data_IF_662748569246
#
_entry.id   IF_662748569246
#
_cell.length_a   1.000
_cell.length_b   1.000
_cell.length_c   1.000
_cell.angle_alpha   90.00
_cell.angle_beta   90.00
_cell.angle_gamma   90.00
#
_symmetry.space_group_name_H-M   'P 1'
#
loop_
_entity.id
_entity.type
_entity.pdbx_description
1 polymer ?
#
# COMPACT_ATOMS: atom_id res chain seq x y z
N UNK A 1 -46.03 -4.70 4.80
CA UNK A 1 -44.92 -5.01 5.68
C UNK A 1 -43.70 -4.51 5.77
N UNK A 2 -43.38 -4.17 7.04
CA UNK A 2 -42.18 -3.44 7.48
C UNK A 2 -40.71 -4.00 6.86
N UNK A 3 -40.08 -3.23 6.58
CA UNK A 3 -38.80 -3.04 6.77
C UNK A 3 -37.71 -3.15 5.95
N UNK A 4 -36.51 -2.13 5.71
CA UNK A 4 -35.75 -2.13 4.32
C UNK A 4 -34.90 -0.78 4.87
N UNK A 5 -35.26 -0.07 6.24
CA UNK A 5 -34.59 1.27 6.39
C UNK A 5 -32.86 0.53 6.93
N UNK A 6 -31.91 0.54 6.33
CA UNK A 6 -30.81 0.80 7.17
C UNK A 6 -29.60 0.57 6.20
N UNK A 7 -29.05 1.46 5.51
CA UNK A 7 -27.67 1.67 4.89
C UNK A 7 -27.22 2.46 4.95
N UNK A 8 -27.52 3.67 5.14
CA UNK A 8 -26.56 5.02 5.11
C UNK A 8 -25.80 5.41 6.10
N UNK A 9 -26.13 4.74 7.24
CA UNK A 9 -24.89 5.37 8.05
C UNK A 9 -23.51 5.01 8.49
N UNK A 10 -22.61 4.59 7.34
CA UNK A 10 -21.17 5.25 7.22
C UNK A 10 -20.95 6.33 6.11
N UNK A 11 -22.26 6.81 5.58
CA UNK A 11 -21.86 8.08 4.56
C UNK A 11 -21.65 9.27 5.14
N UNK A 12 -22.73 9.64 6.15
CA UNK A 12 -22.62 10.61 7.24
C UNK A 12 -21.89 11.02 8.21
N UNK A 13 -21.25 9.99 8.93
CA UNK A 13 -20.32 9.90 9.65
C UNK A 13 -18.85 10.54 9.06
N UNK A 14 -18.59 10.18 7.88
CA UNK A 14 -17.46 10.71 7.21
C UNK A 14 -17.76 12.08 6.89
N UNK A 15 -18.70 12.82 6.28
CA UNK A 15 -18.57 14.48 6.18
C UNK A 15 -18.38 14.69 7.05
N UNK A 16 -19.36 14.36 8.23
CA UNK A 16 -19.35 15.32 9.51
C UNK A 16 -17.48 15.56 10.04
N UNK A 17 -16.88 14.55 10.36
CA UNK A 17 -15.58 14.73 10.60
C UNK A 17 -14.57 15.42 10.23
N UNK A 18 -15.13 15.31 8.24
CA UNK A 18 -13.91 16.17 7.26
C UNK A 18 -14.62 17.72 7.84
N UNK A 19 -15.81 18.16 8.05
CA UNK A 19 -16.22 19.42 8.72
C UNK A 19 -15.59 19.69 9.69
N UNK A 20 -15.65 18.85 10.40
CA UNK A 20 -14.75 19.16 11.67
C UNK A 20 -13.15 19.06 12.00
N UNK A 21 -12.60 18.53 10.85
CA UNK A 21 -11.17 18.95 10.83
C UNK A 21 -10.85 20.46 10.36
N UNK A 22 -11.82 20.84 9.47
CA UNK A 22 -11.76 22.17 8.68
C UNK A 22 -12.03 23.30 10.14
N UNK A 23 -12.70 23.08 11.04
CA UNK A 23 -13.03 24.16 12.11
C UNK A 23 -11.72 24.30 13.40
N UNK A 24 -11.10 23.25 13.48
CA UNK A 24 -9.70 22.99 14.25
C UNK A 24 -8.49 23.80 13.27
N UNK A 25 -8.42 23.76 12.15
CA UNK A 25 -7.63 24.20 11.13
C UNK A 25 -7.58 25.62 11.68
N UNK A 26 -8.40 26.47 11.78
CA UNK A 26 -8.43 28.31 12.10
C UNK A 26 -7.56 28.23 13.30
N UNK A 27 -8.02 27.18 14.52
CA UNK A 27 -7.30 27.56 15.77
C UNK A 27 -5.87 27.22 15.81
N UNK A 28 -5.85 25.98 14.49
CA UNK A 28 -4.47 25.70 14.64
C UNK A 28 -3.30 26.97 13.83
N UNK A 29 -3.79 28.32 13.67
CA UNK A 29 -3.44 29.45 12.85
C UNK A 29 -3.36 30.48 14.16
N UNK A 30 -4.09 30.33 15.26
CA UNK A 30 -4.35 30.93 16.68
C UNK A 30 -2.88 31.42 17.35
N UNK A 31 -2.58 32.90 17.10
CA UNK A 31 -1.39 33.55 17.90
C UNK A 31 -1.18 33.15 19.30
N UNK A 32 -2.70 32.13 19.73
CA UNK A 32 -2.10 31.89 21.11
C UNK A 32 -1.04 30.34 20.82
N UNK A 33 0.28 30.39 21.35
CA UNK A 33 1.23 29.12 21.45
C UNK A 33 0.12 27.73 22.15
N UNK A 34 -0.21 27.84 23.25
CA UNK A 34 -0.84 26.64 23.99
C UNK A 34 -2.25 26.23 23.37
N UNK A 35 -3.33 27.11 22.70
CA UNK A 35 -4.45 26.57 22.10
C UNK A 35 -4.32 26.44 20.26
N UNK A 36 -2.88 26.49 20.12
CA UNK A 36 -2.06 26.15 18.63
C UNK A 36 -2.03 24.49 19.03
N UNK A 37 -1.52 24.80 20.28
CA UNK A 37 -0.48 23.29 20.51
C UNK A 37 -2.04 21.96 20.38
N UNK A 38 -2.85 22.44 21.46
CA UNK A 38 -3.85 21.46 21.89
C UNK A 38 -4.77 21.52 20.61
N UNK A 39 -4.80 22.35 19.66
CA UNK A 39 -5.69 21.99 18.39
C UNK A 39 -5.01 21.14 17.22
N UNK A 40 -3.47 21.36 17.33
CA UNK A 40 -2.43 20.71 16.59
C UNK A 40 -2.89 18.85 17.05
N UNK A 41 -2.90 18.69 18.24
CA UNK A 41 -3.19 17.14 19.08
C UNK A 41 -4.47 16.48 17.97
N UNK A 42 -5.49 17.78 18.36
CA UNK A 42 -6.58 16.85 18.23
C UNK A 42 -7.12 16.75 16.66
N UNK A 43 -6.09 17.77 15.48
CA UNK A 43 -6.55 17.69 13.77
C UNK A 43 -5.17 16.54 13.84
N UNK A 44 -4.42 16.38 14.38
CA UNK A 44 -3.63 14.67 14.35
C UNK A 44 -4.72 13.61 15.21
N UNK A 45 -4.76 13.68 16.35
CA UNK A 45 -5.87 12.30 16.29
C UNK A 45 -6.93 12.33 15.41
N UNK A 46 -7.55 13.17 14.96
CA UNK A 46 -8.72 12.89 14.33
C UNK A 46 -8.35 12.38 12.49
N UNK A 47 -6.88 13.01 12.33
CA UNK A 47 -6.44 12.42 11.04
C UNK A 47 -6.18 10.74 11.15
N UNK A 48 -5.61 10.29 12.27
CA UNK A 48 -5.30 9.35 12.64
C UNK A 48 -6.23 8.23 12.24
N UNK A 49 -7.39 8.70 12.89
CA UNK A 49 -8.25 8.15 13.21
C UNK A 49 -9.72 8.03 11.67
N UNK A 50 -9.50 9.10 10.96
CA UNK A 50 -9.63 8.87 9.45
C UNK A 50 -9.21 7.94 8.50
N UNK A 51 -7.76 7.48 8.97
CA UNK A 51 -6.80 7.00 8.14
C UNK A 51 -7.50 5.72 8.76
N UNK A 52 -7.28 5.54 10.44
CA UNK A 52 -8.37 3.78 10.71
C UNK A 52 -9.58 3.03 9.60
N UNK A 53 -10.39 4.54 9.88
CA UNK A 53 -11.55 4.09 9.00
C UNK A 53 -11.37 3.36 7.43
N UNK A 54 -10.74 4.54 6.82
CA UNK A 54 -10.52 3.98 5.69
C UNK A 54 -9.71 2.95 5.05
N UNK A 55 -8.78 2.95 6.09
CA UNK A 55 -7.95 1.46 5.87
C UNK A 55 -9.46 -0.23 5.82
N UNK A 56 -9.72 0.29 7.41
CA UNK A 56 -10.95 -0.70 7.50
C UNK A 56 -11.41 -1.01 6.18
N UNK A 57 -11.96 0.35 5.60
CA UNK A 57 -13.19 0.00 4.57
C UNK A 57 -12.30 -0.85 3.16
N UNK A 58 -10.95 -0.02 2.84
CA UNK A 58 -10.27 -0.58 1.57
C UNK A 58 -9.90 -2.26 2.00
N UNK A 59 -9.92 -2.40 3.30
CA UNK A 59 -9.41 -4.63 3.97
C UNK A 59 -10.62 -5.13 3.88
N UNK A 60 -12.11 -4.80 3.92
CA UNK A 60 -13.14 -5.66 3.85
C UNK A 60 -12.99 -6.17 2.20
N UNK A 61 -12.99 -7.36 2.44
CA UNK A 61 -13.72 -7.76 0.85
C UNK A 61 -14.91 -7.75 1.15
N UNK A 62 -15.86 -7.89 2.25
CA UNK A 62 -17.58 -7.79 1.79
C UNK A 62 -17.31 -6.41 1.34
N UNK A 63 -17.02 -5.20 1.96
CA UNK A 63 -16.98 -3.77 1.34
C UNK A 63 -16.79 -4.23 -0.51
N UNK A 64 -15.25 -4.87 -0.45
CA UNK A 64 -14.51 -4.76 -2.14
C UNK A 64 -15.54 -5.62 -2.43
N UNK A 65 -16.44 -6.51 -2.37
CA UNK A 65 -17.47 -6.85 -3.20
C UNK A 65 -18.79 -6.54 -3.58
N UNK A 66 -19.32 -5.24 -1.98
CA UNK A 66 -20.54 -4.76 -2.17
C UNK A 66 -21.03 -3.63 -2.71
N UNK A 67 -19.42 -2.92 -2.26
CA UNK A 67 -19.59 -1.38 -3.10
C UNK A 67 -17.95 -1.37 -3.30
N UNK A 68 -17.75 -1.07 -4.16
CA UNK A 68 -16.78 -0.77 -5.05
C UNK A 68 -16.64 0.77 -5.39
N UNK A 69 -17.73 1.26 -5.49
CA UNK A 69 -17.47 3.21 -5.02
C UNK A 69 -17.13 3.32 -3.73
N UNK A 70 -17.24 2.96 -2.98
CA UNK A 70 -16.86 3.41 -1.49
C UNK A 70 -15.46 2.99 -1.00
N UNK A 71 -14.91 1.82 -1.86
CA UNK A 71 -14.01 1.46 -1.10
C UNK A 71 -12.63 2.46 -2.52
N UNK A 72 -13.33 2.61 -3.54
CA UNK A 72 -12.31 3.45 -4.49
C UNK A 72 -12.19 5.21 -3.80
N UNK A 73 -13.73 5.60 -3.34
CA UNK A 73 -13.61 6.69 -2.86
C UNK A 73 -12.47 6.83 -1.90
N UNK A 74 -12.44 5.72 -0.69
CA UNK A 74 -11.69 5.38 0.21
C UNK A 74 -10.39 5.42 -0.11
N UNK A 75 -9.74 4.73 -1.19
CA UNK A 75 -8.64 4.55 -1.57
C UNK A 75 -8.33 6.15 -1.95
N UNK A 76 -8.82 6.67 -2.67
CA UNK A 76 -8.59 8.08 -3.37
C UNK A 76 -8.17 9.39 -1.98
N UNK A 77 -9.36 9.12 -1.07
CA UNK A 77 -8.95 9.90 0.58
C UNK A 77 -7.77 9.82 0.96
N UNK A 78 -7.10 8.23 0.88
CA UNK A 78 -5.98 8.13 1.55
C UNK A 78 -4.69 8.68 0.71
N UNK A 79 -5.15 8.87 -0.50
CA UNK A 79 -3.84 9.89 -1.52
C UNK A 79 -3.73 10.90 -1.13
N UNK A 80 -5.40 11.89 -0.81
CA UNK A 80 -5.04 13.20 -0.80
C UNK A 80 -4.78 13.35 1.10
N UNK A 81 -5.09 12.63 2.06
CA UNK A 81 -4.48 13.21 3.11
C UNK A 81 -2.92 12.51 3.27
N UNK A 82 -2.30 11.95 2.11
CA UNK A 82 -0.86 11.54 1.81
C UNK A 82 -0.76 10.46 3.55
N UNK A 83 -1.80 9.67 3.49
CA UNK A 83 -1.82 8.73 4.33
C UNK A 83 -0.49 7.70 4.07
N UNK A 84 0.71 7.93 4.31
CA UNK A 84 1.90 6.74 4.56
C UNK A 84 1.76 5.29 4.92
N UNK A 85 0.63 5.23 6.26
CA UNK A 85 0.56 3.99 6.82
C UNK A 85 -0.10 3.12 5.91
N UNK A 86 -1.01 3.73 4.77
CA UNK A 86 -2.14 3.22 3.60
C UNK A 86 -0.87 2.53 2.66
N UNK A 87 0.39 3.06 2.55
CA UNK A 87 0.93 1.81 1.35
C UNK A 87 1.40 1.17 1.01
N UNK A 88 1.71 -0.08 1.98
CA UNK A 88 1.45 -1.59 1.82
C UNK A 88 0.02 -1.97 1.22
N UNK A 89 -1.14 -1.50 2.27
CA UNK A 89 -2.42 -2.29 1.77
C UNK A 89 -2.50 -1.62 0.59
N UNK A 90 -2.70 -0.39 0.14
CA UNK A 90 -2.45 -0.25 -1.48
C UNK A 90 -1.80 -0.57 -2.43
N UNK A 91 -0.39 -1.05 -2.14
CA UNK A 91 0.70 -2.04 -2.74
C UNK A 91 -0.19 -3.04 -3.43
N UNK A 92 -0.87 -3.98 -2.34
CA UNK A 92 -1.46 -5.17 -2.50
C UNK A 92 -2.24 -5.12 -3.51
N UNK A 93 -3.52 -3.76 -3.47
CA UNK A 93 -4.71 -3.38 -3.97
C UNK A 93 -4.15 -2.70 -5.34
N UNK A 94 -2.95 -2.78 -6.01
CA UNK A 94 -2.24 -1.97 -7.12
C UNK A 94 -3.34 -2.26 -8.60
N UNK A 95 -3.95 -2.99 -8.35
CA UNK A 95 -5.04 -2.95 -9.84
C UNK A 95 -6.46 -3.37 -9.74
N UNK A 96 -6.70 -2.73 -8.31
CA UNK A 96 -8.14 -2.73 -7.83
C UNK A 96 -8.72 -1.22 -8.65
N UNK A 97 -10.11 -1.38 -8.78
CA UNK A 97 -10.74 -0.51 -9.03
C UNK A 97 -10.58 0.43 -10.83
N UNK A 98 -9.97 -0.59 -11.20
CA UNK A 98 -9.65 -0.13 -12.55
C UNK A 98 -10.71 -0.03 -13.49
N UNK A 99 -11.30 1.28 -13.89
CA UNK A 99 -12.08 2.25 -14.64
C UNK A 99 -12.62 1.25 -16.24
N UNK A 100 -11.19 1.34 -16.84
CA UNK A 100 -11.46 0.69 -18.07
C UNK A 100 -10.66 -0.68 -18.43
N UNK A 101 -10.99 -1.24 -19.74
CA UNK A 101 -10.01 -2.33 -20.22
C UNK A 101 -10.06 -3.47 -19.21
N UNK A 102 -10.55 -4.12 -18.44
CA UNK A 102 -10.32 -4.76 -17.64
C UNK A 102 -11.50 -5.32 -17.20
N UNK A 103 -11.43 -7.18 -17.67
CA UNK A 103 -12.50 -7.73 -17.35
C UNK A 103 -12.13 -8.46 -16.29
N UNK A 104 -13.08 -8.10 -15.03
CA UNK A 104 -12.79 -9.12 -14.00
C UNK A 104 -13.76 -10.48 -13.93
N UNK A 105 -13.31 -11.35 -14.30
CA UNK A 105 -14.33 -12.71 -14.24
C UNK A 105 -14.61 -13.21 -13.20
N UNK A 106 -16.00 -13.67 -12.47
CA UNK A 106 -15.89 -14.04 -10.96
C UNK A 106 -15.12 -14.79 -10.22
N UNK A 107 -13.92 -15.60 -11.04
CA UNK A 107 -12.58 -15.98 -10.30
C UNK A 107 -11.79 -14.94 -9.77
N UNK A 108 -12.03 -13.52 -10.00
CA UNK A 108 -11.38 -12.64 -9.23
C UNK A 108 -9.84 -12.32 -10.28
N UNK A 109 -9.77 -12.87 -11.14
CA UNK A 109 -8.69 -12.98 -11.98
C UNK A 109 -8.69 -12.33 -13.30
N UNK A 110 -8.28 -10.75 -13.67
CA UNK A 110 -8.44 -10.03 -14.60
C UNK A 110 -7.31 -11.37 -15.89
N UNK A 111 -8.71 -11.65 -16.61
CA UNK A 111 -7.93 -12.14 -18.16
C UNK A 111 -7.52 -11.60 -19.15
N UNK A 112 -7.52 -10.50 -19.33
CA UNK A 112 -7.04 -9.66 -20.43
C UNK A 112 -6.83 -8.09 -20.13
N UNK A 113 -6.16 -7.28 -20.28
CA UNK A 113 -5.77 -5.62 -20.35
C UNK A 113 -5.16 -5.23 -21.49
N UNK A 114 -6.54 -4.58 -22.20
CA UNK A 114 -6.01 -4.08 -23.56
C UNK A 114 -4.90 -2.72 -22.87
N UNK A 115 -3.90 -2.56 -24.29
CA UNK A 115 -3.22 -1.36 -23.86
C UNK A 115 -3.80 -0.01 -23.69
N UNK A 116 -3.73 0.56 -21.93
CA UNK A 116 -4.40 1.40 -21.26
C UNK A 116 -3.71 2.91 -22.15
N UNK A 117 -4.16 3.83 -22.71
CA UNK A 117 -3.38 5.12 -23.02
C UNK A 117 -2.74 5.78 -21.40
N UNK A 118 -3.90 5.72 -20.50
CA UNK A 118 -3.38 6.52 -19.19
C UNK A 118 -3.73 5.41 -17.68
N UNK A 119 -2.52 5.52 -17.15
CA UNK A 119 -2.57 4.34 -16.07
C UNK A 119 -3.27 5.45 -14.93
N UNK A 120 -2.96 6.44 -14.45
CA UNK A 120 -3.08 7.39 -13.65
C UNK A 120 -5.02 7.38 -13.54
N UNK A 121 -5.34 8.03 -14.52
CA UNK A 121 -7.01 8.02 -14.30
C UNK A 121 -7.72 6.90 -14.42
N UNK A 122 -6.93 5.52 -14.65
CA UNK A 122 -7.69 4.32 -14.92
C UNK A 122 -7.33 3.57 -13.50
N UNK A 123 -6.80 3.76 -13.06
CA UNK A 123 -6.10 2.71 -11.39
C UNK A 123 -6.07 3.80 -10.70
N UNK A 124 -7.39 4.57 -9.67
CA UNK A 124 -7.27 4.60 -8.20
C UNK A 124 -6.17 4.51 -6.97
N UNK A 125 -5.38 3.42 -7.69
CA UNK A 125 -4.41 3.04 -6.48
C UNK A 125 -2.97 3.73 -6.62
N UNK A 126 -3.10 3.25 -8.31
CA UNK A 126 -1.82 4.08 -8.54
C UNK A 126 -1.61 5.59 -7.94
N UNK A 127 -2.82 6.38 -8.56
CA UNK A 127 -2.26 8.17 -8.51
C UNK A 127 -2.88 7.95 -7.01
N UNK A 128 -3.48 7.62 -5.95
CA UNK A 128 -3.51 7.40 -4.55
C UNK A 128 -1.96 7.55 -4.24
N UNK A 129 -1.03 6.22 -4.43
CA UNK A 129 0.42 6.23 -4.05
C UNK A 129 1.13 7.34 -4.54
N UNK A 130 0.91 7.69 -5.95
CA UNK A 130 1.68 8.93 -6.16
C UNK A 130 1.37 10.01 -5.44
N UNK A 131 0.17 10.39 -4.73
CA UNK A 131 -0.04 11.53 -4.28
C UNK A 131 0.64 11.23 -2.84
N UNK A 132 0.63 9.83 -2.40
CA UNK A 132 1.30 9.80 -0.74
C UNK A 132 2.88 9.83 -1.21
N UNK A 133 3.55 9.85 -1.85
CA UNK A 133 4.85 10.29 -2.75
C UNK A 133 5.97 9.31 -2.36
N UNK A 134 6.74 9.49 -1.28
CA UNK A 134 8.56 9.16 -1.22
C UNK A 134 8.08 7.85 -0.29
N UNK A 135 7.18 7.85 0.31
CA UNK A 135 6.91 6.62 1.12
C UNK A 135 6.67 5.71 0.73
N UNK A 136 5.66 5.71 -0.73
CA UNK A 136 5.59 4.47 -1.63
C UNK A 136 6.70 3.93 -2.07
N UNK A 137 7.59 4.82 -2.32
CA UNK A 137 8.89 4.08 -3.11
C UNK A 137 9.34 2.66 -2.79
N UNK A 138 9.80 2.12 -1.29
CA UNK A 138 10.19 1.27 -1.29
C UNK A 138 9.28 0.09 -1.20
N UNK A 139 8.08 0.39 -0.74
CA UNK A 139 7.08 -0.53 -1.19
C UNK A 139 6.70 -0.75 -3.03
N UNK A 140 6.84 0.18 -3.55
CA UNK A 140 6.70 -0.31 -5.45
C UNK A 140 7.99 -1.16 -5.61
N UNK A 141 9.45 -0.77 -4.99
CA UNK A 141 10.30 -1.70 -5.53
C UNK A 141 10.14 -2.81 -5.53
N UNK A 142 9.70 -3.61 -3.97
CA UNK A 142 9.52 -4.53 -3.02
C UNK A 142 8.38 -5.54 -4.24
N UNK A 143 7.22 -4.71 -4.58
CA UNK A 143 6.76 -5.10 -5.68
C UNK A 143 6.92 -5.34 -6.95
N UNK A 144 8.15 -4.53 -7.50
CA UNK A 144 8.64 -5.10 -8.92
C UNK A 144 9.55 -6.14 -8.55
N UNK A 145 10.31 -6.38 -7.61
CA UNK A 145 11.57 -7.46 -7.11
C UNK A 145 10.30 -9.13 -6.95
N UNK A 146 9.51 -9.20 -6.44
CA UNK A 146 8.56 -10.09 -6.05
C UNK A 146 7.59 -10.15 -6.34
N UNK A 147 6.38 -9.65 -7.09
CA UNK A 147 5.43 -10.05 -7.82
C UNK A 147 5.72 -10.85 -9.13
N UNK A 148 4.74 -12.25 -9.33
CA UNK A 148 5.52 -13.32 -10.62
C UNK A 148 5.59 -11.97 -11.58
N UNK A 149 6.41 -13.00 -12.91
CA UNK A 149 6.66 -12.02 -14.13
C UNK A 149 5.76 -12.79 -15.20
N UNK A 150 4.57 -13.48 -14.23
CA UNK A 150 3.62 -13.71 -15.12
C UNK A 150 2.00 -13.18 -14.74
N UNK A 151 1.07 -13.21 -15.32
CA UNK A 151 0.00 -12.61 -15.13
C UNK A 151 -0.42 -13.08 -13.41
N UNK A 152 -1.33 -11.73 -12.57
CA UNK A 152 -1.36 -10.93 -12.95
C UNK A 152 -0.09 -9.96 -12.36
N UNK A 153 1.11 -10.80 -12.01
CA UNK A 153 1.96 -9.98 -11.46
C UNK A 153 2.85 -9.01 -12.35
N UNK A 154 2.87 -9.50 -13.47
CA UNK A 154 3.36 -8.31 -14.57
C UNK A 154 3.01 -7.41 -14.65
N UNK A 155 1.64 -7.06 -14.18
CA UNK A 155 0.70 -5.58 -14.73
C UNK A 155 1.17 -4.90 -13.11
N UNK A 156 1.22 -5.59 -12.03
CA UNK A 156 1.66 -5.10 -10.61
C UNK A 156 3.02 -4.36 -10.52
N UNK A 157 3.90 -4.78 -11.61
CA UNK A 157 5.26 -4.43 -11.43
C UNK A 157 4.98 -3.36 -12.72
N UNK A 158 4.76 -3.88 -13.52
CA UNK A 158 4.42 -2.48 -14.86
C UNK A 158 3.60 -0.81 -13.81
N UNK A 159 2.93 -1.21 -13.16
CA UNK A 159 1.84 -0.05 -12.41
C UNK A 159 3.07 0.31 -11.21
N UNK A 160 3.50 -0.34 -10.23
CA UNK A 160 4.65 0.05 -9.42
C UNK A 160 6.09 1.20 -9.98
N UNK A 161 6.54 0.27 -11.50
CA UNK A 161 6.84 0.92 -12.05
C UNK A 161 6.32 2.40 -12.23
N UNK A 162 5.54 2.75 -12.66
CA UNK A 162 5.03 3.99 -13.13
C UNK A 162 4.61 4.77 -11.63
N UNK A 163 4.29 4.51 -10.56
CA UNK A 163 4.41 4.99 -9.48
C UNK A 163 5.83 5.69 -8.78
N UNK A 164 6.72 5.05 -9.09
CA UNK A 164 8.19 5.25 -9.03
C UNK A 164 8.25 6.18 -9.71
N UNK A 165 8.34 5.80 -11.09
CA UNK A 165 8.82 7.34 -12.65
C UNK A 165 8.17 8.35 -12.24
N UNK A 166 6.77 8.76 -11.76
CA UNK A 166 6.04 9.71 -11.18
C UNK A 166 6.87 10.72 -9.99
N UNK A 167 6.90 9.72 -8.79
CA UNK A 167 6.97 10.15 -8.06
C UNK A 167 8.75 10.53 -7.70
N UNK A 168 9.61 10.31 -8.58
CA UNK A 168 11.01 10.61 -8.50
C UNK A 168 11.69 11.12 -10.18
N UNK A 169 10.74 11.20 -11.27
CA UNK A 169 11.14 11.45 -12.74
C UNK A 169 11.87 10.00 -13.21
N UNK A 170 12.04 10.18 -14.53
CA UNK A 170 12.77 9.51 -15.17
C UNK A 170 13.73 8.96 -14.70
N UNK A 171 14.73 10.23 -14.56
CA UNK A 171 16.36 9.46 -14.40
C UNK A 171 16.63 8.83 -12.99
N UNK A 172 16.12 9.41 -12.31
CA UNK A 172 16.14 9.16 -10.82
C UNK A 172 15.44 7.65 -10.26
N UNK A 173 14.39 7.71 -11.35
CA UNK A 173 13.84 6.30 -11.09
C UNK A 173 14.48 5.20 -11.35
N UNK A 174 15.63 5.52 -12.43
CA UNK A 174 16.01 4.30 -13.42
C UNK A 174 17.48 4.01 -11.84
N UNK A 175 18.12 4.72 -11.51
CA UNK A 175 19.01 4.59 -10.88
C UNK A 175 18.38 3.96 -9.04
N UNK A 176 17.38 4.22 -8.99
CA UNK A 176 16.76 3.92 -7.49
C UNK A 176 16.34 2.28 -7.74
N UNK A 177 15.79 1.72 -9.02
CA UNK A 177 15.43 0.85 -8.98
C UNK A 177 16.88 0.04 -9.48
N UNK A 178 17.69 0.42 -10.01
CA UNK A 178 19.31 -0.14 -10.10
C UNK A 178 19.75 -0.05 -8.35
N UNK A 179 19.72 0.80 -7.66
CA UNK A 179 20.07 0.27 -6.42
C UNK A 179 19.48 -0.39 -5.25
N UNK A 180 18.07 -0.41 -5.81
CA UNK A 180 17.53 -1.44 -4.82
C UNK A 180 17.00 -2.53 -5.06
N UNK A 181 17.78 -3.21 -7.10
CA UNK A 181 18.28 -4.38 -7.01
C UNK A 181 19.55 -5.07 -6.82
N UNK A 182 20.79 -4.13 -6.83
CA UNK A 182 21.84 -4.44 -6.52
C UNK A 182 21.71 -4.92 -4.82
N UNK A 183 20.77 -3.82 -3.88
CA UNK A 183 20.62 -3.96 -2.30
C UNK A 183 20.00 -5.56 -2.57
N UNK A 184 19.08 -5.48 -3.23
CA UNK A 184 18.24 -7.15 -2.75
C UNK A 184 18.92 -8.13 -3.27
N UNK A 185 19.59 -8.57 -4.05
CA UNK A 185 20.98 -9.28 -4.80
C UNK A 185 21.87 -9.64 -3.61
N UNK A 186 22.54 -8.42 -2.87
CA UNK A 186 23.24 -8.70 -1.71
C UNK A 186 22.70 -9.50 -0.41
N UNK A 187 21.59 -8.47 0.03
CA UNK A 187 20.39 -9.45 0.80
C UNK A 187 20.35 -10.76 0.83
N UNK A 188 19.65 -11.79 -0.57
CA UNK A 188 19.94 -12.63 -1.07
C UNK A 188 21.17 -13.24 -0.98
N UNK A 189 22.56 -12.78 -1.05
CA UNK A 189 23.53 -13.47 -1.14
C UNK A 189 23.74 -13.68 0.26
N UNK A 190 23.87 -12.90 1.37
CA UNK A 190 24.09 -12.58 2.82
C UNK A 190 22.90 -13.85 2.79
N UNK A 191 21.58 -13.73 2.48
CA UNK A 191 20.74 -15.25 3.18
C UNK A 191 21.14 -16.63 2.89
N UNK A 192 22.06 -16.59 1.88
CA UNK A 192 22.18 -18.10 1.43
C UNK A 192 23.63 -18.10 2.29
N UNK A 193 24.50 -17.62 2.18
CA UNK A 193 25.87 -17.44 3.07
C UNK A 193 25.29 -17.82 4.48
N UNK A 194 24.19 -17.49 5.66
CA UNK A 194 23.71 -17.84 6.77
C UNK A 194 23.42 -19.27 6.67
N UNK A 195 22.56 -19.51 5.06
CA UNK A 195 21.88 -20.86 4.97
C UNK A 195 22.93 -22.26 5.29
N UNK A 196 24.20 -21.78 4.24
CA UNK A 196 25.59 -22.64 4.28
C UNK A 196 26.01 -22.14 5.50
N UNK A 197 26.45 -21.74 6.43
CA UNK A 197 26.92 -21.25 7.68
C UNK A 197 26.46 -22.75 8.50
N UNK A 198 25.01 -22.60 8.85
CA UNK A 198 23.90 -23.35 9.52
C UNK A 198 24.14 -25.02 9.28
N UNK A 199 24.45 -25.44 7.89
CA UNK A 199 24.64 -26.46 7.90
C UNK A 199 25.92 -27.12 8.01
N UNK A 200 27.27 -26.18 7.49
CA UNK A 200 28.25 -26.67 8.16
C UNK A 200 28.65 -27.02 9.67
N UNK A 201 27.67 -25.60 9.92
CA UNK A 201 27.57 -26.06 12.10
C UNK A 201 27.05 -27.55 12.21
N UNK A 202 25.76 -28.18 11.42
CA UNK A 202 25.47 -29.30 11.58
C UNK A 202 26.21 -30.47 10.83
N UNK A 203 26.90 -30.17 10.08
CA UNK A 203 27.58 -31.17 9.80
C UNK A 203 29.28 -31.40 10.68
N UNK A 204 29.37 -30.55 11.40
CA UNK A 204 30.36 -30.07 12.33
C UNK A 204 30.05 -31.01 13.80
N UNK A 205 28.53 -30.81 13.90
CA UNK A 205 28.37 -31.13 15.64
C UNK A 205 27.87 -32.81 14.96
N UNK A 206 27.82 -32.91 13.89
CA UNK A 206 27.31 -34.71 13.84
C UNK A 206 28.89 -35.58 13.57
N UNK A 207 29.81 -34.77 13.08
CA UNK A 207 31.21 -35.02 12.87
C UNK A 207 31.65 -35.66 14.29
N UNK A 208 31.21 -34.59 15.37
CA UNK A 208 32.03 -34.32 16.96
C UNK A 208 31.30 -35.79 17.61
N UNK A 209 29.85 -35.49 16.85
CA UNK A 209 29.28 -36.93 17.70
C UNK A 209 29.49 -38.47 17.63
N UNK A 210 30.30 -38.37 16.32
CA UNK A 210 30.21 -39.92 15.76
C UNK A 210 31.76 -39.76 16.27
N UNK A 211 32.64 -39.00 16.43
CA UNK A 211 34.08 -38.93 17.12
C UNK A 211 34.13 -39.06 18.88
N UNK A 212 32.96 -39.01 19.57
CA UNK A 212 33.02 -39.45 20.78
C UNK A 212 33.40 -40.87 20.98
N UNK A 213 34.02 -41.52 21.25
CA UNK A 213 34.51 -42.91 21.53
C UNK A 213 33.42 -43.62 22.60
N UNK A 214 33.25 -44.99 21.88
CA UNK A 214 32.29 -45.65 22.43
C UNK A 214 32.71 -46.10 24.33
N UNK A 215 31.59 -45.81 25.27
CA UNK A 215 32.13 -46.27 26.38
C UNK A 215 31.24 -47.74 26.42
#
# INVERSE_FOLDING_TARGET
MKKGALMILPFLAGTLVVAAVFADWREVISDDGAKRAEASQRVIKDRREVIRYLLLAISSEEMQKNSRPAVVAAIELLGEIRASEAVTPLADLLLYGATEGVEYPADGRIRKMKKMRNPRKNFPVVEALIKIGNPSLDEMARVIAWAPKGYPGAFKRFHARIVITEVLGYGLAAEFLRLKSTQTAVDEHKKRLLEVRDQVLKIQEAINKNAAPPE
#
